data_IF_722034790882
#
_entry.id   IF_722034790882
#
_cell.length_a   1.000
_cell.length_b   1.000
_cell.length_c   1.000
_cell.angle_alpha   90.00
_cell.angle_beta   90.00
_cell.angle_gamma   90.00
#
_symmetry.space_group_name_H-M   'P 1'
#
loop_
_entity.id
_entity.type
_entity.pdbx_description
1 polymer ?
#
# COMPACT_ATOMS: atom_id res chain seq x y z
N UNK A 1 0.83 11.50 30.63
CA UNK A 1 2.24 12.16 31.10
C UNK A 1 3.13 11.98 30.28
N UNK A 2 3.31 11.12 28.90
CA UNK A 2 4.23 11.99 27.83
C UNK A 2 4.00 13.03 27.01
N UNK A 3 2.60 12.61 26.38
CA UNK A 3 2.34 13.80 25.55
C UNK A 3 2.38 15.10 26.11
N UNK A 4 1.84 15.32 26.87
CA UNK A 4 1.74 16.81 28.12
C UNK A 4 3.62 17.16 28.36
N UNK A 5 4.40 16.06 28.61
CA UNK A 5 5.92 16.54 28.83
C UNK A 5 6.21 16.67 27.30
N UNK A 6 5.86 16.35 26.48
CA UNK A 6 6.42 16.85 24.87
C UNK A 6 5.49 18.25 24.42
N UNK A 7 4.63 18.63 24.91
CA UNK A 7 4.00 19.74 24.77
C UNK A 7 4.52 20.86 25.52
N UNK A 8 4.92 20.61 26.86
CA UNK A 8 5.63 21.40 27.54
C UNK A 8 6.68 21.38 27.25
N UNK A 9 7.40 20.47 26.61
CA UNK A 9 8.94 20.90 25.97
C UNK A 9 8.99 21.51 24.64
N UNK A 10 7.74 21.24 23.80
CA UNK A 10 7.37 22.68 22.66
C UNK A 10 7.10 23.81 22.97
N UNK A 11 8.03 24.56 23.71
CA UNK A 11 8.37 25.67 23.56
C UNK A 11 8.33 27.11 22.57
N UNK A 12 8.62 27.80 22.45
CA UNK A 12 9.10 28.89 21.92
C UNK A 12 10.40 28.96 21.60
N UNK A 13 11.12 28.58 22.58
CA UNK A 13 12.60 28.55 22.71
C UNK A 13 13.39 27.11 21.45
N UNK A 14 12.50 26.49 21.42
CA UNK A 14 13.16 24.92 21.18
C UNK A 14 12.81 25.11 19.31
N UNK A 15 11.56 25.88 18.66
CA UNK A 15 11.39 26.12 17.76
C UNK A 15 12.05 26.73 16.98
N UNK A 16 12.82 27.82 16.89
CA UNK A 16 13.73 28.08 16.76
C UNK A 16 14.91 27.70 16.31
N UNK A 17 15.55 26.95 17.48
CA UNK A 17 16.81 26.13 17.15
C UNK A 17 16.51 24.49 16.29
N UNK A 18 15.71 24.59 15.96
CA UNK A 18 15.06 23.64 14.38
C UNK A 18 15.40 24.08 13.38
N UNK A 19 15.61 25.61 13.62
CA UNK A 19 15.90 26.24 11.76
C UNK A 19 17.42 26.46 11.85
N UNK A 20 18.10 27.01 13.08
CA UNK A 20 19.27 27.66 13.27
C UNK A 20 20.47 26.81 12.27
N UNK A 21 21.03 27.13 11.49
CA UNK A 21 21.80 26.30 11.07
C UNK A 21 23.50 27.19 11.45
N UNK A 22 23.30 27.91 12.39
CA UNK A 22 24.43 28.67 13.26
C UNK A 22 25.46 27.61 14.11
N UNK A 23 25.26 26.63 14.36
CA UNK A 23 25.08 25.96 15.64
C UNK A 23 27.19 24.76 14.88
N UNK A 24 27.19 25.47 13.40
CA UNK A 24 28.69 24.80 13.55
C UNK A 24 29.58 25.77 11.88
N UNK A 25 30.60 26.38 12.72
CA UNK A 25 31.77 27.03 11.11
C UNK A 25 32.00 26.06 10.33
N UNK A 26 32.08 24.80 10.23
CA UNK A 26 32.06 24.03 8.96
C UNK A 26 31.06 23.07 8.20
N UNK A 27 29.74 23.44 9.12
CA UNK A 27 28.58 22.96 8.01
C UNK A 27 28.36 23.59 6.68
N UNK A 28 28.47 22.79 5.61
CA UNK A 28 27.98 23.01 4.24
C UNK A 28 26.90 23.61 4.12
N UNK A 29 26.22 24.76 3.82
CA UNK A 29 25.45 25.53 3.77
C UNK A 29 24.28 25.00 2.33
N UNK A 30 23.71 24.00 3.25
CA UNK A 30 22.49 23.29 1.76
C UNK A 30 21.86 24.48 1.28
N UNK A 31 21.71 24.57 0.01
CA UNK A 31 20.59 25.21 -0.88
C UNK A 31 19.20 24.54 -0.35
N UNK A 32 19.26 23.37 -0.33
CA UNK A 32 17.71 22.94 0.30
C UNK A 32 17.23 23.35 1.76
N UNK A 33 16.20 23.68 2.07
CA UNK A 33 15.89 23.02 3.31
C UNK A 33 15.90 21.81 3.99
N UNK A 34 16.71 21.81 5.40
CA UNK A 34 16.41 20.77 6.18
C UNK A 34 15.08 19.66 6.47
N UNK A 35 15.21 18.66 6.28
CA UNK A 35 13.75 17.80 7.00
C UNK A 35 13.96 17.66 8.38
N UNK A 36 12.43 18.40 9.29
CA UNK A 36 12.34 18.13 10.79
C UNK A 36 12.15 17.22 10.78
N UNK A 37 12.68 16.23 11.55
CA UNK A 37 12.74 14.69 11.97
C UNK A 37 12.42 14.51 13.38
N UNK A 38 11.28 13.56 13.62
CA UNK A 38 10.90 12.97 15.07
C UNK A 38 11.76 11.76 15.12
N UNK A 39 12.78 11.69 16.29
CA UNK A 39 13.39 10.15 16.37
C UNK A 39 13.13 9.59 18.00
N UNK A 40 12.39 8.48 17.44
CA UNK A 40 11.99 7.58 18.86
C UNK A 40 12.99 6.58 18.97
N UNK A 41 13.43 6.24 20.83
CA UNK A 41 14.40 5.66 20.79
C UNK A 41 13.91 4.51 21.77
N UNK A 42 13.82 3.36 21.20
CA UNK A 42 13.09 2.10 22.37
C UNK A 42 14.57 2.17 23.34
N UNK A 43 14.15 1.16 24.88
CA UNK A 43 14.96 0.73 25.54
C UNK A 43 15.51 -0.86 24.69
N UNK A 44 14.43 -1.05 23.88
CA UNK A 44 14.64 -2.76 23.36
C UNK A 44 14.63 -2.35 22.15
N UNK A 45 15.06 -3.33 21.02
CA UNK A 45 14.77 -3.23 19.58
C UNK A 45 13.40 -3.83 19.00
N UNK A 46 13.53 -2.68 18.39
CA UNK A 46 11.58 -2.53 17.94
C UNK A 46 10.95 -3.86 17.14
N UNK A 47 10.26 -4.24 16.95
CA UNK A 47 10.10 -4.83 16.10
C UNK A 47 9.52 -4.75 14.45
N UNK A 48 9.27 -5.29 13.68
CA UNK A 48 8.71 -4.37 11.97
C UNK A 48 7.80 -4.36 12.15
N UNK A 49 6.89 -2.87 12.13
CA UNK A 49 5.29 -2.43 12.32
C UNK A 49 5.63 -1.40 11.44
N UNK A 50 4.55 -1.35 11.08
CA UNK A 50 3.57 -0.14 9.93
C UNK A 50 2.95 0.57 11.00
N UNK A 51 2.99 1.33 11.21
CA UNK A 51 2.09 2.90 11.92
C UNK A 51 1.24 3.94 11.12
N UNK A 52 -0.07 3.79 11.19
CA UNK A 52 -0.65 4.94 10.43
C UNK A 52 -0.55 6.34 11.22
N UNK A 53 -0.47 7.35 10.50
CA UNK A 53 -0.56 8.29 11.41
C UNK A 53 -0.98 9.95 11.17
N UNK A 54 -1.76 10.49 11.86
CA UNK A 54 -1.81 12.03 11.00
C UNK A 54 -0.94 12.90 11.09
N UNK A 55 -1.01 13.62 9.70
CA UNK A 55 0.08 14.60 9.74
C UNK A 55 -1.07 16.00 8.94
N UNK A 56 -1.44 17.20 9.87
CA UNK A 56 -2.25 18.19 9.30
C UNK A 56 -1.13 18.94 8.40
N UNK A 57 -0.46 19.56 8.89
CA UNK A 57 0.54 20.11 7.58
C UNK A 57 1.17 19.73 6.77
N UNK A 58 1.35 19.73 5.44
CA UNK A 58 2.77 18.96 4.61
C UNK A 58 3.53 20.68 4.21
N UNK A 59 4.75 20.40 3.57
CA UNK A 59 6.09 21.31 3.01
C UNK A 59 5.00 21.30 1.65
N UNK A 60 5.49 22.60 0.84
CA UNK A 60 5.20 23.21 -0.43
C UNK A 60 6.04 22.75 -0.98
N UNK A 61 5.45 22.96 -2.32
CA UNK A 61 6.17 21.99 -3.28
C UNK A 61 6.50 20.76 -3.57
N UNK A 62 5.82 19.99 -2.68
CA UNK A 62 5.94 18.05 -2.69
C UNK A 62 5.40 18.04 -4.12
N UNK A 63 6.11 16.69 -4.91
CA UNK A 63 5.74 15.82 -6.14
C UNK A 63 4.91 14.51 -5.45
N UNK A 64 3.79 14.30 -6.30
CA UNK A 64 3.30 13.03 -5.58
C UNK A 64 3.24 12.42 -7.30
N UNK A 65 3.09 11.11 -6.71
CA UNK A 65 3.01 10.11 -7.41
C UNK A 65 1.97 9.50 -7.42
N UNK A 66 1.28 8.79 -8.56
CA UNK A 66 -0.11 7.84 -7.74
C UNK A 66 -0.31 6.77 -8.56
N UNK A 67 -0.05 5.52 -7.89
CA UNK A 67 -0.12 4.67 -9.03
C UNK A 67 -1.06 3.77 -8.71
N UNK A 68 -1.57 3.10 -9.80
CA UNK A 68 -3.08 3.31 -10.22
C UNK A 68 -3.09 1.75 -11.04
N UNK A 69 -4.33 1.15 -10.97
CA UNK A 69 -4.40 0.24 -12.52
C UNK A 69 -4.89 0.60 -13.29
N UNK A 70 -4.67 -0.25 -14.62
CA UNK A 70 -4.87 0.10 -15.57
C UNK A 70 -5.91 -0.22 -16.20
N UNK A 71 -6.80 0.94 -16.56
CA UNK A 71 -8.04 0.81 -17.36
C UNK A 71 -7.98 0.28 -18.48
N UNK A 72 -6.83 0.63 -19.40
CA UNK A 72 -6.90 -0.26 -21.20
C UNK A 72 -5.52 -0.79 -20.68
N UNK A 73 -5.75 -2.41 -20.58
CA UNK A 73 -4.55 -3.07 -20.93
C UNK A 73 -3.27 -2.85 -21.57
N UNK A 74 -4.11 -2.69 -22.68
CA UNK A 74 -3.11 -2.83 -23.83
C UNK A 74 -2.39 -1.35 -24.36
N UNK A 75 -3.16 -0.25 -23.92
CA UNK A 75 -1.75 0.89 -24.06
C UNK A 75 -1.94 1.69 -22.40
N UNK A 76 -0.77 1.68 -22.09
CA UNK A 76 -0.11 2.58 -20.83
C UNK A 76 -0.35 4.17 -21.03
N UNK A 77 -0.42 4.65 -22.26
CA UNK A 77 -0.04 5.96 -22.04
C UNK A 77 -1.71 6.76 -22.23
N UNK A 78 -2.46 5.48 -23.03
CA UNK A 78 -4.23 5.75 -23.16
C UNK A 78 -4.64 5.39 -21.86
N UNK A 79 -4.42 4.55 -20.59
CA UNK A 79 -4.71 4.85 -19.30
C UNK A 79 -4.36 6.13 -18.18
N UNK A 80 -2.86 5.96 -18.18
CA UNK A 80 -2.17 7.61 -17.71
C UNK A 80 -3.35 8.69 -17.98
N UNK A 81 -3.34 8.94 -19.66
CA UNK A 81 -4.43 10.40 -19.76
C UNK A 81 -5.65 10.35 -19.43
N UNK A 82 -6.41 9.17 -19.43
CA UNK A 82 -7.70 8.94 -19.08
C UNK A 82 -7.49 9.13 -17.60
N UNK A 83 -6.50 8.90 -16.75
CA UNK A 83 -6.54 9.07 -15.19
C UNK A 83 -5.99 10.35 -15.13
N UNK A 84 -4.89 11.36 -16.14
CA UNK A 84 -4.74 12.92 -15.64
C UNK A 84 -6.39 13.56 -16.11
N UNK A 85 -7.46 12.81 -17.44
CA UNK A 85 -8.59 13.84 -17.23
C UNK A 85 -9.67 14.02 -16.34
N UNK A 86 -9.72 12.55 -15.97
CA UNK A 86 -10.65 12.46 -14.26
C UNK A 86 -9.98 13.29 -13.28
N UNK A 87 -8.61 13.97 -13.11
CA UNK A 87 -8.53 13.98 -12.25
C UNK A 87 -8.50 15.62 -12.49
N UNK A 88 -8.67 16.13 -13.76
CA UNK A 88 -8.58 17.48 -14.04
C UNK A 88 -10.13 17.50 -13.93
N UNK A 89 -11.38 16.79 -14.41
CA UNK A 89 -12.22 16.95 -14.02
C UNK A 89 -13.01 17.37 -12.79
N UNK A 90 -12.36 16.12 -11.82
CA UNK A 90 -12.58 16.31 -10.17
C UNK A 90 -11.94 17.61 -9.53
N UNK A 91 -10.71 18.17 -10.08
CA UNK A 91 -10.14 19.47 -9.87
C UNK A 91 -10.86 20.50 -9.74
N UNK A 92 -11.80 20.70 -10.60
CA UNK A 92 -12.85 21.86 -11.29
C UNK A 92 -13.82 21.88 -10.14
N UNK A 93 -14.50 20.88 -9.62
CA UNK A 93 -15.27 20.18 -8.65
C UNK A 93 -15.45 21.13 -7.40
N UNK A 94 -13.87 21.09 -6.75
CA UNK A 94 -13.11 21.56 -5.80
C UNK A 94 -12.57 22.43 -5.74
N UNK A 95 -12.46 23.43 -6.83
CA UNK A 95 -11.42 24.60 -6.89
C UNK A 95 -10.42 25.34 -6.07
N UNK A 96 -10.69 25.56 -5.04
CA UNK A 96 -10.59 25.85 -3.81
C UNK A 96 -9.34 25.36 -3.01
N UNK A 97 -8.95 24.26 -3.20
CA UNK A 97 -7.94 22.92 -2.49
C UNK A 97 -6.64 23.16 -3.25
N UNK A 98 -5.61 24.05 -2.89
CA UNK A 98 -4.37 23.95 -3.55
C UNK A 98 -3.77 22.58 -3.08
N UNK A 99 -3.23 21.96 -4.41
CA UNK A 99 -2.96 20.22 -3.88
C UNK A 99 -1.66 20.87 -4.96
N UNK A 100 -0.86 20.13 -4.34
CA UNK A 100 0.87 19.41 -5.44
C UNK A 100 0.78 19.00 -6.28
N UNK A 101 1.33 19.20 -7.42
CA UNK A 101 1.65 18.28 -8.78
C UNK A 101 1.28 17.00 -8.77
N UNK A 102 0.40 16.65 -9.17
CA UNK A 102 0.19 14.66 -9.00
C UNK A 102 0.65 14.45 -10.48
N UNK A 103 0.92 13.24 -10.54
CA UNK A 103 1.69 12.49 -11.58
C UNK A 103 1.06 10.51 -11.51
N UNK A 104 -0.03 10.74 -12.51
CA UNK A 104 -0.51 9.35 -12.07
C UNK A 104 0.57 8.29 -12.83
N UNK A 105 0.58 7.10 -12.17
CA UNK A 105 1.75 6.10 -12.98
C UNK A 105 1.00 4.65 -13.19
N UNK A 106 0.73 4.20 -14.36
CA UNK A 106 -0.11 3.20 -14.64
C UNK A 106 0.80 1.66 -14.55
N UNK A 107 0.17 0.59 -13.75
CA UNK A 107 1.15 0.10 -13.29
C UNK A 107 1.86 -0.99 -14.60
N UNK A 108 0.96 -1.25 -15.66
CA UNK A 108 1.53 -1.51 -17.07
C UNK A 108 3.18 -0.99 -16.93
N UNK A 109 2.79 0.75 -16.85
CA UNK A 109 3.89 1.57 -17.00
C UNK A 109 5.16 0.74 -16.52
N UNK A 110 5.04 0.75 -15.02
CA UNK A 110 5.92 0.51 -13.93
C UNK A 110 6.52 -0.75 -14.35
N UNK A 111 5.95 -1.82 -14.92
CA UNK A 111 6.89 -3.28 -15.50
C UNK A 111 7.64 -2.56 -16.17
N UNK A 112 6.89 -2.00 -17.54
CA UNK A 112 7.58 -1.72 -18.27
C UNK A 112 9.01 -0.98 -19.08
N UNK A 113 8.92 0.27 -18.68
CA UNK A 113 10.08 1.56 -18.52
C UNK A 113 10.88 1.30 -17.34
N UNK A 114 9.92 0.51 -15.84
CA UNK A 114 11.08 0.67 -14.64
C UNK A 114 11.33 -0.57 -14.12
N UNK A 115 11.75 -1.53 -15.13
CA UNK A 115 12.37 -2.84 -15.30
C UNK A 115 13.41 -2.50 -14.33
N UNK A 116 14.36 -1.75 -14.63
CA UNK A 116 16.03 -1.01 -14.48
C UNK A 116 15.91 -1.23 -12.98
N UNK A 117 16.96 -1.66 -12.04
CA UNK A 117 17.37 -1.29 -11.54
C UNK A 117 17.68 0.93 -10.91
N UNK A 118 18.23 1.25 -12.07
CA UNK A 118 18.61 2.43 -12.26
C UNK A 118 17.49 3.44 -12.94
N UNK A 119 16.28 2.68 -13.16
CA UNK A 119 15.28 3.44 -13.64
C UNK A 119 14.46 3.11 -12.06
N UNK A 120 14.33 2.45 -11.20
CA UNK A 120 13.58 2.60 -10.50
C UNK A 120 14.13 3.56 -9.29
N UNK A 121 15.29 3.55 -9.09
CA UNK A 121 16.33 4.55 -8.44
C UNK A 121 16.09 6.16 -9.11
N UNK A 122 15.65 6.07 -10.44
CA UNK A 122 15.29 7.90 -10.99
C UNK A 122 14.00 7.85 -10.27
N UNK A 123 12.99 7.24 -10.40
CA UNK A 123 11.57 7.20 -9.96
C UNK A 123 11.72 7.96 -9.09
N UNK A 124 12.27 7.07 -7.18
CA UNK A 124 12.49 7.37 -6.31
C UNK A 124 12.95 8.27 -6.05
N UNK A 125 13.93 9.07 -6.69
CA UNK A 125 14.68 10.42 -6.63
C UNK A 125 13.34 11.73 -7.45
N UNK A 126 12.77 11.09 -7.97
CA UNK A 126 11.92 12.52 -9.16
C UNK A 126 11.20 13.05 -7.74
N UNK A 127 10.22 11.56 -7.27
CA UNK A 127 9.08 12.39 -6.61
C UNK A 127 9.45 11.82 -5.00
N UNK A 128 8.71 12.61 -4.23
CA UNK A 128 8.56 12.63 -2.66
C UNK A 128 7.86 11.78 -2.03
N UNK A 129 6.15 12.09 -2.73
CA UNK A 129 5.33 11.33 -2.13
C UNK A 129 4.65 9.69 -2.86
N UNK A 130 4.70 8.49 -2.78
CA UNK A 130 4.27 7.62 -3.77
C UNK A 130 2.66 7.31 -2.76
N UNK A 131 1.58 7.12 -3.68
CA UNK A 131 0.57 7.03 -3.54
C UNK A 131 -0.44 5.70 -4.32
N UNK A 132 -0.46 4.23 -3.92
CA UNK A 132 -0.51 3.07 -4.63
C UNK A 132 -2.32 2.94 -4.60
N UNK A 133 -3.19 2.47 -5.66
CA UNK A 133 -4.35 2.28 -5.40
C UNK A 133 -4.23 0.76 -4.38
N UNK A 134 -5.55 0.55 -3.44
CA UNK A 134 -5.18 -0.55 -2.94
C UNK A 134 -5.38 -1.82 -3.48
N UNK A 135 -5.82 -1.73 -5.27
CA UNK A 135 -5.96 -3.13 -5.84
C UNK A 135 -4.37 -2.86 -6.44
N UNK A 136 -3.57 -2.50 -6.51
CA UNK A 136 -2.40 -2.47 -6.89
C UNK A 136 -1.27 -2.68 -6.17
N UNK A 137 -1.83 -2.23 -4.80
CA UNK A 137 -0.28 -2.47 -4.00
C UNK A 137 0.08 -4.18 -3.55
N UNK A 138 -0.34 -4.75 -3.92
CA UNK A 138 0.41 -5.99 -3.60
C UNK A 138 1.40 -6.44 -4.31
N UNK A 139 1.39 -6.08 -5.75
CA UNK A 139 2.61 -6.03 -6.95
C UNK A 139 3.57 -5.00 -6.35
N UNK A 140 3.42 -4.41 -5.79
CA UNK A 140 4.74 -2.91 -5.77
C UNK A 140 5.68 -3.68 -5.26
N UNK A 141 5.84 -4.58 -3.71
CA UNK A 141 7.16 -4.81 -3.48
C UNK A 141 7.99 -5.74 -4.50
N UNK A 142 7.28 -6.40 -5.54
CA UNK A 142 7.89 -7.51 -6.60
C UNK A 142 8.32 -6.35 -7.27
N UNK A 143 8.15 -5.28 -8.00
CA UNK A 143 8.32 -4.65 -8.93
C UNK A 143 8.62 -3.38 -8.47
N UNK A 144 8.82 -2.36 -7.65
CA UNK A 144 9.23 -1.09 -6.96
C UNK A 144 10.86 -1.93 -6.31
N UNK A 145 10.84 -3.16 -5.65
CA UNK A 145 11.66 -3.88 -4.98
C UNK A 145 12.70 -2.98 -4.15
N UNK A 146 14.22 -3.19 -3.81
CA UNK A 146 15.03 -2.50 -2.86
C UNK A 146 15.11 -0.79 -3.03
N UNK A 147 14.72 -0.93 -4.27
CA UNK A 147 14.82 1.37 -4.34
C UNK A 147 13.38 1.96 -3.46
N UNK A 148 12.98 0.66 -3.20
CA UNK A 148 11.82 1.95 -2.37
C UNK A 148 11.36 1.30 -0.79
N UNK A 149 11.95 -0.25 -0.70
CA UNK A 149 11.39 -0.82 0.20
C UNK A 149 12.82 -1.63 0.76
N UNK A 150 14.10 -0.68 0.31
CA UNK A 150 15.18 -0.52 1.47
C UNK A 150 15.17 -0.68 2.65
N UNK A 151 16.35 -0.65 3.22
CA UNK A 151 16.92 -0.36 4.28
C UNK A 151 16.60 1.19 4.52
N UNK A 152 17.37 1.75 3.72
CA UNK A 152 17.89 3.10 4.02
C UNK A 152 16.58 3.99 3.70
N UNK A 153 15.45 3.11 2.44
CA UNK A 153 14.15 4.22 1.89
C UNK A 153 13.32 4.28 2.63
N UNK A 154 12.48 5.86 3.33
CA UNK A 154 11.20 5.90 3.27
C UNK A 154 10.10 6.13 2.55
N UNK A 155 10.46 5.75 1.38
CA UNK A 155 9.34 6.39 0.13
C UNK A 155 8.29 5.08 0.34
N UNK A 156 7.88 4.58 0.80
CA UNK A 156 6.95 3.19 0.76
C UNK A 156 5.37 3.47 0.07
N UNK A 157 4.72 2.94 -0.76
CA UNK A 157 3.88 3.62 -1.52
C UNK A 157 2.73 3.59 0.02
N UNK A 158 1.55 4.41 0.06
CA UNK A 158 0.50 4.40 1.08
C UNK A 158 -0.58 4.13 0.15
N UNK A 159 -1.02 3.19 0.75
CA UNK A 159 -2.71 2.79 0.21
C UNK A 159 -3.66 3.70 0.30
N UNK A 160 -4.34 3.64 -0.97
CA UNK A 160 -5.46 4.84 -1.36
C UNK A 160 -6.33 4.16 -2.01
N UNK A 161 -7.93 4.47 -1.61
CA UNK A 161 -8.75 3.62 -2.67
C UNK A 161 -9.08 4.38 -3.23
N UNK A 162 -9.08 4.27 -4.54
CA UNK A 162 -9.62 4.63 -5.96
C UNK A 162 -11.12 5.12 -6.32
N UNK A 163 -11.25 3.86 -5.78
CA UNK A 163 -12.76 2.78 -6.21
C UNK A 163 -13.96 3.57 -6.06
N UNK A 164 -14.51 4.53 -6.85
CA UNK A 164 -16.46 4.99 -7.01
C UNK A 164 -16.17 6.21 -5.62
N UNK A 165 -14.72 7.09 -5.73
CA UNK A 165 -14.42 8.05 -5.46
C UNK A 165 -14.03 9.38 -5.75
N UNK A 166 -14.40 10.53 -5.17
CA UNK A 166 -13.48 11.62 -5.83
C UNK A 166 -12.49 11.51 -5.82
N UNK A 167 -11.20 11.48 -6.37
CA UNK A 167 -9.94 11.02 -6.89
C UNK A 167 -9.72 12.25 -5.87
N UNK A 168 -9.77 13.47 -5.98
CA UNK A 168 -9.18 14.91 -5.15
C UNK A 168 -9.37 14.12 -3.83
N UNK A 169 -10.42 14.00 -3.10
CA UNK A 169 -10.81 13.78 -1.81
C UNK A 169 -9.81 12.52 -1.57
N UNK A 170 -9.93 11.79 -2.02
CA UNK A 170 -9.24 10.92 -1.73
C UNK A 170 -7.91 10.72 -1.46
N UNK A 171 -6.88 11.23 -2.03
CA UNK A 171 -5.94 12.03 -2.57
C UNK A 171 -5.54 13.19 -1.17
N UNK A 172 -6.27 13.66 -1.15
CA UNK A 172 -6.11 14.72 -0.22
C UNK A 172 -6.29 13.94 1.51
N UNK A 173 -6.91 12.75 1.59
CA UNK A 173 -7.16 12.68 3.07
C UNK A 173 -6.07 11.78 3.27
N UNK A 174 -5.38 10.90 2.11
CA UNK A 174 -4.18 10.47 2.60
C UNK A 174 -3.08 11.38 2.85
N UNK A 175 -2.76 12.45 1.63
CA UNK A 175 -1.87 13.68 1.83
C UNK A 175 -2.02 13.89 3.83
N UNK A 176 -2.97 14.17 4.47
CA UNK A 176 -3.11 14.97 5.92
C UNK A 176 -2.40 13.12 6.30
N UNK A 177 -2.24 11.67 5.97
CA UNK A 177 -2.02 11.31 6.38
C UNK A 177 -0.37 10.66 6.04
N UNK A 178 0.70 9.84 7.21
CA UNK A 178 1.44 9.08 6.70
C UNK A 178 1.90 7.82 7.37
N UNK A 179 2.99 7.18 6.95
CA UNK A 179 3.30 5.83 7.22
C UNK A 179 4.28 5.82 8.19
N UNK A 180 4.90 5.55 9.48
CA UNK A 180 5.93 4.99 9.80
C UNK A 180 6.32 4.10 10.08
N UNK A 181 7.18 3.39 9.11
CA UNK A 181 7.88 2.34 9.01
C UNK A 181 9.09 1.53 10.41
N UNK A 182 8.52 1.23 11.02
CA UNK A 182 9.19 0.25 12.03
C UNK A 182 10.47 -0.65 11.25
N UNK A 183 11.82 -0.61 11.24
CA UNK A 183 12.31 -1.51 10.26
C UNK A 183 12.65 -3.11 11.29
N UNK A 184 12.94 -2.49 12.53
CA UNK A 184 12.78 -3.61 13.70
C UNK A 184 14.64 -4.37 13.31
N UNK A 185 15.58 -3.04 13.02
CA UNK A 185 17.00 -3.72 12.65
C UNK A 185 17.62 -2.61 13.75
N UNK A 186 17.11 -2.23 15.08
CA UNK A 186 17.34 -1.34 16.13
C UNK A 186 16.39 -1.18 16.98
N UNK A 187 17.27 -0.23 18.11
CA UNK A 187 15.95 0.81 19.01
C UNK A 187 15.67 1.84 18.67
N UNK A 188 16.11 2.44 17.46
CA UNK A 188 15.98 3.91 17.30
C UNK A 188 15.20 3.72 15.59
N UNK A 189 14.04 4.49 15.53
CA UNK A 189 13.32 4.80 14.06
C UNK A 189 12.83 6.63 14.41
N UNK A 190 13.22 6.67 13.20
CA UNK A 190 13.40 8.47 12.91
C UNK A 190 11.80 8.22 11.90
N UNK A 191 10.88 9.73 11.88
CA UNK A 191 10.22 9.87 11.04
C UNK A 191 10.46 11.35 10.81
N UNK A 192 9.53 11.77 9.46
CA UNK A 192 9.85 13.28 9.12
C UNK A 192 8.70 13.60 8.91
N UNK A 193 8.28 14.65 9.63
CA UNK A 193 7.45 16.12 10.25
C UNK A 193 6.95 16.97 9.40
N UNK A 194 8.40 17.54 9.23
CA UNK A 194 8.08 18.44 8.45
C UNK A 194 9.46 19.37 7.80
N UNK A 195 9.18 20.45 7.12
CA UNK A 195 10.88 20.76 6.58
C UNK A 195 11.03 22.05 7.22
N UNK A 196 12.23 23.06 7.31
CA UNK A 196 12.82 24.03 8.12
C UNK A 196 11.97 25.06 7.79
N UNK A 197 11.20 24.99 6.31
CA UNK A 197 10.44 26.43 5.59
C UNK A 197 9.85 26.51 6.73
N UNK A 198 8.70 25.19 6.86
CA UNK A 198 7.60 25.31 7.02
C UNK A 198 7.61 26.42 8.61
N UNK A 199 6.46 26.71 9.26
CA UNK A 199 5.75 28.14 9.78
C UNK A 199 6.30 27.49 11.32
N UNK A 200 6.59 27.46 12.60
CA UNK A 200 6.98 26.86 13.94
C UNK A 200 5.20 25.98 14.10
N UNK A 201 4.53 27.35 14.38
CA UNK A 201 3.31 26.63 14.54
C UNK A 201 2.74 25.29 13.65
N UNK A 202 2.73 25.16 12.43
CA UNK A 202 2.30 24.15 12.43
C UNK A 202 3.34 22.88 12.53
N UNK A 203 4.63 22.90 12.70
CA UNK A 203 5.51 22.34 12.78
C UNK A 203 4.96 21.41 14.17
N UNK A 204 4.91 22.77 15.45
CA UNK A 204 4.51 22.17 16.97
C UNK A 204 3.15 20.73 16.62
N UNK A 205 2.41 21.64 15.66
CA UNK A 205 0.43 20.82 15.62
C UNK A 205 1.31 19.62 14.55
N UNK A 206 2.09 19.35 13.77
CA UNK A 206 2.29 18.35 13.36
C UNK A 206 3.25 17.37 14.29
N UNK A 207 4.06 17.61 15.04
CA UNK A 207 4.79 17.27 16.01
C UNK A 207 4.41 16.30 16.75
N UNK A 208 3.29 17.19 17.53
CA UNK A 208 2.02 16.68 18.70
C UNK A 208 1.25 15.16 17.62
N UNK A 209 0.33 15.47 16.93
CA UNK A 209 -0.45 14.59 16.16
C UNK A 209 0.06 13.38 16.07
N UNK A 210 1.49 13.53 15.31
CA UNK A 210 2.44 12.39 14.89
C UNK A 210 2.73 11.58 16.79
N UNK A 211 3.75 12.88 17.28
CA UNK A 211 3.32 11.97 18.36
C UNK A 211 2.31 11.37 19.15
N UNK A 212 1.37 11.65 19.00
CA UNK A 212 0.25 11.33 19.84
C UNK A 212 -0.14 9.91 18.97
N UNK A 213 -0.37 9.49 17.66
CA UNK A 213 -0.64 8.81 17.27
C UNK A 213 0.08 7.56 17.12
N UNK A 214 1.71 8.00 17.38
CA UNK A 214 2.83 6.79 17.07
C UNK A 214 3.16 6.04 18.64
N UNK A 215 2.38 7.04 19.73
CA UNK A 215 2.68 6.69 21.54
C UNK A 215 1.20 5.75 21.26
N UNK A 216 0.30 5.97 20.81
CA UNK A 216 -0.55 4.98 21.03
C UNK A 216 -0.52 3.58 20.74
N UNK A 217 -0.13 3.65 19.09
CA UNK A 217 0.53 2.11 18.76
C UNK A 217 1.95 1.65 18.84
N UNK A 218 2.60 2.52 19.55
CA UNK A 218 4.17 1.84 19.79
C UNK A 218 4.13 0.13 20.28
N UNK A 219 5.05 -0.23 19.60
CA UNK A 219 5.34 -1.77 20.14
C UNK A 219 6.16 -1.86 21.79
N UNK A 220 4.78 -2.24 22.19
CA UNK A 220 5.15 -2.88 23.82
C UNK A 220 4.90 -1.78 24.87
N UNK A 221 4.14 0.04 24.42
CA UNK A 221 3.39 0.25 24.89
C UNK A 221 4.40 1.36 25.51
N UNK A 222 4.31 2.63 26.72
CA UNK A 222 5.04 3.57 27.03
C UNK A 222 6.46 3.42 27.79
N UNK A 223 6.18 1.85 28.39
CA UNK A 223 7.51 1.20 29.12
C UNK A 223 8.52 1.20 28.46
N UNK A 224 8.12 0.87 27.05
CA UNK A 224 9.22 0.42 25.87
C UNK A 224 9.91 1.76 25.73
N UNK A 225 9.92 3.02 25.53
CA UNK A 225 10.22 4.03 25.10
C UNK A 225 11.54 4.78 26.22
N UNK A 226 12.43 4.60 25.52
CA UNK A 226 13.28 5.05 25.68
C UNK A 226 13.47 6.83 26.33
N UNK A 227 13.49 7.56 24.79
CA UNK A 227 13.64 8.72 24.80
C UNK A 227 12.89 9.27 23.43
N UNK A 228 12.53 10.44 23.27
CA UNK A 228 11.97 11.10 21.65
C UNK A 228 13.03 12.25 21.54
N UNK A 229 13.49 12.38 20.48
CA UNK A 229 13.90 13.37 19.85
C UNK A 229 13.51 14.33 18.55
N UNK A 230 13.47 15.73 18.54
CA UNK A 230 13.07 16.18 17.10
C UNK A 230 15.03 16.55 16.60
N UNK A 231 14.86 16.76 15.55
CA UNK A 231 15.98 17.29 15.02
C UNK A 231 15.83 17.69 13.41
N UNK A 232 16.08 19.21 13.78
CA UNK A 232 16.68 20.04 12.34
C UNK A 232 17.25 19.65 11.35
N UNK A 233 17.83 21.79 11.34
CA UNK A 233 18.90 21.58 10.49
C UNK A 233 20.33 21.36 11.82
N UNK A 234 19.72 22.13 13.35
CA UNK A 234 20.40 22.18 14.44
C UNK A 234 20.69 21.30 14.95
N UNK A 235 21.39 21.34 16.85
CA UNK A 235 21.20 20.22 17.11
C UNK A 235 20.12 19.29 17.41
N UNK A 236 20.26 17.78 17.85
CA UNK A 236 19.13 17.47 18.05
C UNK A 236 18.57 17.24 19.49
N UNK A 237 17.19 17.68 19.88
CA UNK A 237 16.88 18.16 21.11
C UNK A 237 16.05 17.36 21.40
N UNK A 238 15.90 16.68 23.03
CA UNK A 238 15.45 15.83 23.55
C UNK A 238 13.41 16.39 23.53
N UNK A 239 12.70 15.74 23.45
CA UNK A 239 11.48 16.18 24.22
C UNK A 239 10.87 15.26 25.03
N UNK A 240 11.40 14.29 25.76
CA UNK A 240 11.28 13.09 26.58
C UNK A 240 12.53 11.81 26.64
N UNK A 241 12.49 12.01 27.81
CA UNK A 241 13.36 11.04 28.45
C UNK A 241 12.34 10.50 29.37
N UNK A 242 12.67 9.09 29.74
CA UNK A 242 12.70 7.79 30.70
C UNK A 242 13.84 7.21 30.97
N UNK A 243 13.80 7.50 32.81
CA UNK A 243 15.27 7.00 33.52
C UNK A 243 15.28 5.52 33.68
N UNK A 244 13.87 5.42 33.94
CA UNK A 244 13.41 3.48 34.01
C UNK A 244 14.31 2.89 33.46
N UNK A 245 14.59 1.62 34.10
CA UNK A 245 15.85 0.69 33.11
C UNK A 245 14.61 -0.82 33.13
N UNK A 246 14.06 -1.43 31.96
CA UNK A 246 13.54 -2.21 31.96
C UNK A 246 14.41 -3.82 32.17
N UNK A 247 14.11 -4.46 32.87
CA UNK A 247 15.61 -5.49 33.14
C UNK A 247 15.10 -6.45 31.77
N UNK A 248 16.50 -6.85 31.44
CA UNK A 248 16.45 -7.54 30.18
C UNK A 248 15.64 -8.63 29.50
N UNK A 249 15.22 -9.64 31.17
CA UNK A 249 14.58 -10.83 30.66
C UNK A 249 12.99 -10.17 30.65
N UNK A 250 12.22 -9.14 31.22
CA UNK A 250 11.40 -8.84 30.90
C UNK A 250 11.44 -8.05 29.24
N UNK A 251 12.18 -7.43 29.07
CA UNK A 251 12.56 -7.31 27.62
C UNK A 251 12.54 -8.26 26.38
N UNK A 252 13.26 -9.12 26.83
CA UNK A 252 12.78 -10.76 25.86
C UNK A 252 11.75 -10.91 25.57
N UNK A 253 10.61 -11.16 26.89
CA UNK A 253 9.79 -11.91 27.14
C UNK A 253 8.69 -10.61 26.37
N UNK A 254 8.78 -9.59 26.42
CA UNK A 254 7.95 -8.37 25.98
C UNK A 254 7.70 -8.30 24.33
N UNK A 255 9.32 -8.72 23.66
CA UNK A 255 9.68 -8.91 22.57
C UNK A 255 9.30 -10.42 21.80
N UNK A 256 9.17 -11.11 22.47
CA UNK A 256 8.69 -12.52 21.83
C UNK A 256 7.31 -12.29 22.01
N UNK A 257 6.64 -12.06 22.72
CA UNK A 257 4.72 -11.98 22.97
C UNK A 257 4.58 -10.77 21.93
N UNK A 258 5.06 -9.70 21.05
CA UNK A 258 4.94 -9.11 19.99
C UNK A 258 5.52 -9.32 18.75
N UNK A 259 6.78 -10.17 18.53
CA UNK A 259 6.68 -11.33 17.50
C UNK A 259 5.99 -12.02 16.98
N UNK A 260 5.17 -12.78 18.30
CA UNK A 260 4.11 -13.44 17.94
C UNK A 260 2.75 -13.05 17.66
N UNK A 261 2.58 -11.59 17.40
CA UNK A 261 1.44 -11.14 17.33
C UNK A 261 1.59 -10.92 15.52
N UNK A 262 1.10 -11.33 14.52
CA UNK A 262 1.50 -11.52 12.93
C UNK A 262 1.33 -10.17 12.86
N UNK A 263 2.20 -9.48 12.33
CA UNK A 263 2.70 -8.00 11.73
C UNK A 263 1.69 -8.15 10.91
N UNK A 264 0.49 -6.85 10.85
CA UNK A 264 -0.51 -6.46 9.93
C UNK A 264 0.42 -6.55 8.32
N UNK A 265 0.29 -7.54 7.60
CA UNK A 265 1.17 -6.98 6.42
C UNK A 265 0.26 -5.63 5.75
N UNK A 266 0.79 -4.64 5.10
CA UNK A 266 -0.11 -3.45 4.32
C UNK A 266 -1.61 -3.94 3.97
N UNK A 267 -1.37 -5.03 3.34
CA UNK A 267 -2.60 -5.55 2.72
C UNK A 267 -3.80 -5.33 3.72
N UNK A 268 -3.47 -5.78 5.48
CA UNK A 268 -4.23 -5.83 6.56
C UNK A 268 -5.10 -4.48 6.56
N UNK A 269 -4.83 -3.09 5.73
CA UNK A 269 -5.64 -2.08 5.91
C UNK A 269 -7.26 -2.05 4.75
N UNK A 270 -6.93 -3.38 3.74
CA UNK A 270 -8.36 -3.38 2.88
C UNK A 270 -9.54 -4.12 4.41
N UNK A 271 -10.47 -3.37 4.45
CA UNK A 271 -11.46 -4.13 4.86
C UNK A 271 -11.33 -5.56 4.02
N UNK A 272 -11.94 -6.81 5.40
CA UNK A 272 -11.96 -7.88 5.28
C UNK A 272 -13.21 -8.06 4.57
N UNK A 273 -13.02 -8.42 3.08
CA UNK A 273 -14.40 -8.92 2.27
C UNK A 273 -14.89 -9.76 3.63
N UNK A 274 -16.22 -9.78 3.53
CA UNK A 274 -16.83 -9.94 5.48
C UNK A 274 -16.80 -11.61 5.11
N UNK A 275 -16.61 -12.09 6.20
CA UNK A 275 -16.60 -13.54 6.46
C UNK A 275 -18.00 -13.83 6.67
N UNK A 276 -17.90 -14.62 5.35
CA UNK A 276 -19.39 -15.31 5.31
C UNK A 276 -18.93 -16.62 6.93
N UNK A 277 -20.14 -16.01 7.79
CA UNK A 277 -19.60 -17.71 8.83
C UNK A 277 -20.11 -18.68 7.98
N UNK A 278 -19.43 -19.55 9.01
CA UNK A 278 -19.26 -21.08 8.54
C UNK A 278 -20.14 -21.69 8.54
N UNK A 279 -21.48 -21.22 8.77
CA UNK A 279 -22.55 -21.42 8.56
C UNK A 279 -23.22 -21.58 7.09
N UNK A 280 -23.07 -20.25 6.98
CA UNK A 280 -23.60 -19.96 5.38
C UNK A 280 -22.88 -20.80 4.28
N UNK A 281 -21.84 -20.76 4.53
CA UNK A 281 -20.85 -21.95 3.77
C UNK A 281 -21.25 -23.11 3.39
N UNK A 282 -21.66 -23.75 5.05
CA UNK A 282 -22.67 -25.19 4.30
C UNK A 282 -23.91 -24.84 4.51
N UNK A 283 -24.75 -24.27 4.17
CA UNK A 283 -25.57 -24.05 3.47
C UNK A 283 -25.63 -23.59 1.98
N UNK A 284 -24.77 -22.78 1.75
CA UNK A 284 -24.80 -22.95 0.21
C UNK A 284 -24.55 -23.85 -0.37
N UNK A 285 -23.62 -25.15 0.32
CA UNK A 285 -22.92 -26.34 -0.30
C UNK A 285 -23.97 -27.31 -0.14
N UNK A 286 -25.03 -27.05 0.95
CA UNK A 286 -26.17 -28.06 1.08
C UNK A 286 -27.43 -27.79 -0.19
N UNK A 287 -27.68 -26.28 -0.43
CA UNK A 287 -28.23 -26.15 -1.73
C UNK A 287 -27.69 -26.16 -3.29
N UNK A 288 -26.34 -26.16 -2.94
CA UNK A 288 -25.89 -26.75 -4.36
C UNK A 288 -25.83 -27.98 -4.62
N UNK A 289 -25.76 -28.38 -3.50
CA UNK A 289 -26.34 -30.48 -4.07
C UNK A 289 -27.89 -30.61 -3.92
N UNK A 290 -28.94 -30.53 -3.30
CA UNK A 290 -29.75 -30.36 -2.95
C UNK A 290 -31.12 -30.12 -3.96
N UNK A 291 -30.40 -29.07 -5.06
CA UNK A 291 -31.85 -28.66 -6.21
C UNK A 291 -32.06 -29.26 -6.54
N UNK A 292 -33.61 -29.80 -7.63
CA UNK A 292 -33.99 -30.79 -7.89
C UNK A 292 -34.06 -29.85 -9.34
N UNK A 293 -33.02 -30.42 -10.52
CA UNK A 293 -32.88 -29.99 -11.68
C UNK A 293 -34.03 -30.01 -12.45
N UNK A 294 -35.06 -28.45 -12.58
CA UNK A 294 -35.61 -28.49 -13.16
C UNK A 294 -35.59 -28.31 -14.65
N UNK A 295 -36.49 -28.80 -15.81
CA UNK A 295 -36.02 -29.09 -17.15
C UNK A 295 -36.43 -28.07 -17.80
N UNK A 296 -35.03 -27.64 -18.35
CA UNK A 296 -34.80 -26.93 -19.04
C UNK A 296 -36.44 -26.62 -19.85
N UNK A 297 -36.86 -27.13 -20.82
CA UNK A 297 -37.82 -26.67 -21.40
C UNK A 297 -39.33 -26.48 -20.71
N UNK A 298 -39.05 -26.11 -19.26
CA UNK A 298 -40.27 -25.55 -18.45
C UNK A 298 -40.07 -24.08 -18.46
N UNK A 299 -38.63 -23.56 -18.20
CA UNK A 299 -37.91 -22.53 -18.25
C UNK A 299 -38.00 -21.78 -19.58
N UNK A 300 -38.20 -22.25 -20.68
CA UNK A 300 -38.69 -22.04 -21.56
C UNK A 300 -39.47 -21.62 -22.16
N UNK A 301 -40.68 -22.46 -21.58
CA UNK A 301 -42.12 -22.20 -22.15
C UNK A 301 -43.09 -21.04 -21.33
N UNK A 302 -42.53 -20.72 -19.50
CA UNK A 302 -42.62 -19.91 -19.26
C UNK A 302 -42.17 -18.60 -19.36
N UNK A 303 -40.94 -18.49 -20.35
CA UNK A 303 -40.15 -17.39 -20.92
C UNK A 303 -41.40 -16.80 -22.10
N UNK A 304 -41.71 -17.40 -22.57
CA UNK A 304 -42.75 -17.04 -24.03
C UNK A 304 -44.38 -16.82 -23.65
N UNK A 305 -44.72 -16.64 -22.45
CA UNK A 305 -45.72 -16.35 -21.89
C UNK A 305 -45.68 -14.91 -21.44
N UNK A 306 -44.16 -14.35 -21.19
CA UNK A 306 -44.68 -13.03 -20.51
C UNK A 306 -44.54 -11.96 -21.88
N UNK A 307 -45.67 -11.25 -22.30
CA UNK A 307 -45.10 -10.25 -23.00
C UNK A 307 -44.21 -9.32 -22.97
N UNK A 308 -43.41 -9.27 -23.80
CA UNK A 308 -42.02 -7.86 -24.10
C UNK A 308 -41.45 -7.47 -25.27
N UNK A 309 -42.37 -6.90 -25.65
CA UNK A 309 -41.99 -6.80 -27.46
C UNK A 309 -40.08 -6.80 -27.80
N UNK A 310 -40.02 -6.88 -28.71
CA UNK A 310 -38.86 -7.78 -29.28
C UNK A 310 -37.35 -6.85 -29.78
N UNK A 311 -36.97 -5.87 -28.50
CA UNK A 311 -36.28 -4.86 -29.07
C UNK A 311 -34.87 -5.15 -28.64
N UNK A 312 -34.79 -5.72 -27.15
CA UNK A 312 -33.25 -5.75 -26.65
C UNK A 312 -33.12 -6.94 -26.28
N UNK A 313 -32.71 -8.39 -26.69
CA UNK A 313 -32.09 -9.59 -26.17
C UNK A 313 -31.41 -9.85 -26.71
N UNK A 314 -30.43 -9.10 -27.99
CA UNK A 314 -28.78 -8.89 -28.30
C UNK A 314 -27.99 -8.83 -26.96
N UNK A 315 -28.29 -8.08 -25.91
CA UNK A 315 -27.43 -7.78 -25.24
C UNK A 315 -26.46 -8.13 -23.75
N UNK A 316 -27.76 -9.14 -23.52
CA UNK A 316 -27.77 -9.92 -22.12
C UNK A 316 -26.74 -11.06 -22.18
N UNK A 317 -26.50 -11.57 -23.22
CA UNK A 317 -25.98 -13.10 -22.90
C UNK A 317 -24.64 -13.27 -23.70
N UNK A 318 -23.94 -11.98 -24.24
CA UNK A 318 -22.73 -11.63 -24.91
C UNK A 318 -21.69 -12.56 -24.32
N UNK A 319 -21.65 -12.97 -23.20
CA UNK A 319 -20.52 -13.64 -22.47
C UNK A 319 -20.92 -15.52 -22.04
N UNK A 320 -20.61 -16.09 -22.94
CA UNK A 320 -20.60 -17.33 -22.96
C UNK A 320 -19.18 -17.94 -23.56
N UNK A 321 -18.03 -16.86 -23.45
CA UNK A 321 -16.24 -17.50 -23.53
C UNK A 321 -16.21 -18.69 -22.52
N UNK A 322 -16.84 -19.21 -21.52
CA UNK A 322 -16.33 -19.93 -20.64
C UNK A 322 -16.59 -21.37 -20.19
N UNK A 323 -17.76 -21.83 -21.35
CA UNK A 323 -18.02 -23.03 -21.71
C UNK A 323 -17.79 -23.56 -22.81
N UNK A 324 -17.50 -22.89 -23.65
CA UNK A 324 -16.92 -23.37 -24.83
C UNK A 324 -15.55 -24.02 -24.90
N UNK A 325 -14.60 -23.51 -24.17
CA UNK A 325 -13.69 -23.98 -23.69
C UNK A 325 -13.12 -25.38 -23.17
N UNK A 326 -14.12 -25.79 -22.42
CA UNK A 326 -14.35 -27.03 -21.71
C UNK A 326 -14.68 -28.08 -22.43
N UNK A 327 -15.48 -28.17 -23.60
CA UNK A 327 -16.25 -28.42 -24.45
C UNK A 327 -14.98 -29.41 -25.65
N UNK A 328 -14.28 -27.86 -25.90
CA UNK A 328 -13.21 -28.38 -26.66
C UNK A 328 -11.76 -29.53 -26.68
N UNK A 329 -11.46 -29.43 -25.10
CA UNK A 329 -10.60 -29.83 -24.87
C UNK A 329 -10.72 -31.48 -24.07
N UNK A 330 -11.90 -31.73 -24.11
CA UNK A 330 -12.59 -33.02 -23.91
C UNK A 330 -12.65 -34.18 -25.27
N UNK A 331 -12.73 -33.58 -26.38
CA UNK A 331 -12.91 -34.29 -27.59
C UNK A 331 -11.21 -34.51 -28.23
N UNK A 332 -10.56 -33.85 -27.45
CA UNK A 332 -9.35 -34.22 -28.30
C UNK A 332 -8.75 -35.54 -27.71
N UNK A 333 -9.59 -35.84 -26.36
CA UNK A 333 -8.70 -36.62 -25.31
C UNK A 333 -8.70 -37.99 -25.59
N UNK A 334 -10.56 -38.05 -26.52
CA UNK A 334 -11.50 -39.37 -26.78
C UNK A 334 -10.88 -39.99 -28.31
N UNK A 335 -10.48 -39.07 -29.12
CA UNK A 335 -10.21 -39.26 -30.64
C UNK A 335 -8.39 -39.34 -30.40
N UNK A 336 -7.69 -39.55 -29.60
CA UNK A 336 -6.12 -40.66 -29.48
C UNK A 336 -6.11 -41.43 -29.11
N UNK A 337 -7.44 -42.08 -28.17
CA UNK A 337 -7.24 -43.17 -27.69
C UNK A 337 -8.06 -44.61 -28.75
N UNK A 338 -8.24 -44.30 -29.39
CA UNK A 338 -9.06 -44.77 -30.61
C UNK A 338 -7.76 -45.10 -32.00
N UNK A 339 -7.04 -44.74 -32.68
CA UNK A 339 -6.04 -44.72 -33.41
C UNK A 339 -4.31 -45.40 -32.65
N UNK A 340 -4.45 -45.30 -31.64
CA UNK A 340 -2.85 -46.81 -31.58
C UNK A 340 -3.21 -47.83 -31.63
N UNK A 341 -4.51 -49.07 -31.56
CA UNK A 341 -4.61 -50.54 -31.37
C UNK A 341 -4.13 -51.04 -32.99
N UNK A 342 -3.89 -50.26 -34.07
CA UNK A 342 -3.48 -51.23 -34.87
C UNK A 342 -2.26 -50.51 -35.73
N UNK A 343 -1.22 -51.12 -35.00
CA UNK A 343 -0.13 -50.89 -35.88
C UNK A 343 1.79 -51.46 -34.78
N UNK A 344 1.70 -52.30 -33.86
CA UNK A 344 2.48 -53.33 -33.56
C UNK A 344 2.15 -54.89 -33.61
N UNK A 345 2.14 -55.25 -35.23
CA UNK A 345 2.28 -56.87 -35.33
C UNK A 345 3.60 -56.42 -36.38
N UNK A 346 4.92 -57.28 -36.59
CA UNK A 346 5.33 -56.65 -37.83
C UNK A 346 6.98 -55.64 -37.04
N UNK A 347 7.80 -55.82 -36.20
CA UNK A 347 9.43 -56.06 -36.52
C UNK A 347 9.89 -56.79 -35.40
N UNK A 348 9.86 -58.06 -35.42
CA UNK A 348 10.59 -58.54 -34.50
C UNK A 348 11.53 -59.34 -35.35
N UNK A 349 12.92 -58.84 -35.60
CA UNK A 349 13.56 -59.84 -36.57
C UNK A 349 15.08 -58.55 -36.72
N UNK A 350 16.18 -58.27 -36.26
CA UNK A 350 17.51 -58.29 -36.61
C UNK A 350 18.10 -57.99 -35.45
N UNK A 351 19.21 -59.08 -35.03
CA UNK A 351 20.88 -58.41 -34.48
C UNK A 351 21.00 -57.60 -33.32
N UNK A 352 21.41 -58.39 -32.37
CA UNK A 352 22.47 -59.31 -31.68
C UNK A 352 23.95 -59.10 -32.47
N UNK A 353 24.80 -58.64 -31.75
CA UNK A 353 26.30 -58.88 -32.29
C UNK A 353 27.07 -58.58 -32.99
N UNK A 354 27.75 -57.31 -32.34
CA UNK A 354 28.99 -57.28 -32.22
C UNK A 354 29.73 -56.16 -31.71
#
# INVERSE_FOLDING_TARGET
>A
MALHTIDANLNDGVLPLLKTHEYSPHQKKSLLSSNVVLSFVGKIPLPKKTIKFYMPHRPLGISVCVIVKDIRKTDFEASGSIWKSMWQKNLSKHGTVSLPPVTFLPISELKLAYQSFEARRKLAATFDVFLADKRVIHHLPTNLGKAFYGRNTNKVPVPVSLAGKDLVTAVQSVLTSGLALIKGNGSTESFVVGDTDMPAEHLKENILSVANDILAKWPGGLKTLRSIYVRGAGPSIPLYFDETEVPQEAAVEALESLRKTPSTPIHNFLPNRGGVSPELRLLSKHLANNSPKLPVAAILEAAKSLPLSDVDVGGLFSNTSYIATKLKSKKKIVSKRQKNSVTRKNVKRKFSRK
#
